data_IF_909405317567
#
_entry.id   IF_909405317567
#
_cell.length_a   1.000
_cell.length_b   1.000
_cell.length_c   1.000
_cell.angle_alpha   90.00
_cell.angle_beta   90.00
_cell.angle_gamma   90.00
#
_symmetry.space_group_name_H-M   'P 1'
#
loop_
_entity.id
_entity.type
_entity.pdbx_description
1 polymer ?
#
# COMPACT_ATOMS: atom_id res chain seq x y z
N UNK A 1 -8.85 -10.50 -17.17
CA UNK A 1 -9.79 -8.78 -17.00
C UNK A 1 -10.08 -8.76 -15.52
N UNK A 2 -9.28 -7.63 -15.00
CA UNK A 2 -9.08 -7.39 -13.27
C UNK A 2 -10.33 -6.65 -12.83
N UNK A 3 -10.74 -7.22 -11.37
CA UNK A 3 -11.83 -7.05 -11.20
C UNK A 3 -12.54 -5.42 -11.12
N UNK A 4 -13.45 -5.04 -11.28
CA UNK A 4 -14.08 -3.28 -10.80
C UNK A 4 -13.34 -2.99 -9.29
N UNK A 5 -12.76 -2.20 -9.54
CA UNK A 5 -12.38 -1.02 -8.39
C UNK A 5 -14.02 -0.63 -7.58
N UNK A 6 -13.89 -1.12 -6.22
CA UNK A 6 -14.74 -0.63 -5.03
C UNK A 6 -15.09 0.86 -5.55
N UNK A 7 -15.27 1.33 -6.31
CA UNK A 7 -15.41 2.84 -6.30
C UNK A 7 -16.54 3.42 -5.32
N UNK A 8 -17.56 2.71 -5.36
CA UNK A 8 -18.85 2.86 -4.69
C UNK A 8 -19.08 2.96 -3.10
N UNK A 9 -18.08 2.10 -2.59
CA UNK A 9 -18.03 1.41 -1.14
C UNK A 9 -17.15 2.77 -0.93
N UNK A 10 -16.17 3.13 -1.19
CA UNK A 10 -14.93 4.57 -1.22
C UNK A 10 -15.60 5.32 -1.39
N UNK A 11 -16.47 5.73 -2.35
CA UNK A 11 -16.99 7.17 -2.26
C UNK A 11 -17.69 7.26 -0.94
N UNK A 12 -18.46 6.29 -0.51
CA UNK A 12 -19.82 6.51 0.67
C UNK A 12 -18.81 6.44 1.74
N UNK A 13 -18.03 5.63 1.77
CA UNK A 13 -17.01 5.80 3.00
C UNK A 13 -16.43 7.56 3.12
N UNK A 14 -16.03 8.11 2.17
CA UNK A 14 -15.70 9.67 2.27
C UNK A 14 -16.63 10.17 2.60
N UNK A 15 -17.83 9.94 1.63
CA UNK A 15 -18.72 10.83 2.00
C UNK A 15 -19.69 11.23 3.20
N UNK A 16 -20.14 9.67 3.63
CA UNK A 16 -21.09 9.42 4.34
C UNK A 16 -20.22 9.10 5.84
N UNK A 17 -19.24 8.54 6.06
CA UNK A 17 -18.17 8.23 7.46
C UNK A 17 -17.41 9.40 7.74
N UNK A 18 -16.89 10.09 7.15
CA UNK A 18 -15.64 11.15 6.73
C UNK A 18 -16.49 12.49 6.93
N UNK A 19 -16.89 13.00 5.89
CA UNK A 19 -16.94 14.17 5.44
C UNK A 19 -18.60 14.61 6.27
N UNK A 20 -19.62 14.14 5.98
CA UNK A 20 -21.04 14.28 6.74
C UNK A 20 -20.72 14.91 8.38
N UNK A 21 -19.89 13.98 9.26
CA UNK A 21 -19.33 14.60 10.08
C UNK A 21 -19.41 15.59 10.41
N UNK A 22 -18.60 16.60 9.75
CA UNK A 22 -18.89 17.88 9.85
C UNK A 22 -19.32 19.00 9.13
N UNK A 23 -20.48 18.53 8.63
CA UNK A 23 -21.55 19.62 8.46
C UNK A 23 -22.96 19.77 9.39
N UNK A 24 -22.75 20.62 9.99
CA UNK A 24 -23.77 20.63 11.11
C UNK A 24 -25.23 20.52 10.61
N UNK A 25 -26.17 19.98 10.94
CA UNK A 25 -27.45 19.29 10.76
C UNK A 25 -28.09 20.68 10.18
N UNK A 26 -28.88 20.42 9.21
CA UNK A 26 -29.97 21.03 8.67
C UNK A 26 -31.09 21.02 9.32
N UNK A 27 -32.27 21.81 8.93
CA UNK A 27 -33.36 22.03 9.82
C UNK A 27 -34.34 23.07 9.68
N UNK A 28 -35.68 23.20 9.30
CA UNK A 28 -36.47 23.92 9.87
C UNK A 28 -36.88 24.81 8.42
N UNK A 29 -37.37 26.02 7.76
CA UNK A 29 -37.84 26.28 6.92
C UNK A 29 -36.98 26.16 5.73
N UNK A 30 -35.86 25.98 5.67
CA UNK A 30 -34.45 25.89 4.35
C UNK A 30 -34.06 24.49 4.19
N UNK A 31 -33.76 24.34 2.35
CA UNK A 31 -32.73 22.25 2.53
C UNK A 31 -32.18 22.21 3.47
N UNK A 32 -31.77 21.14 3.15
CA UNK A 32 -30.76 20.54 4.52
C UNK A 32 -29.14 21.14 3.66
N UNK A 33 -28.54 21.13 4.96
CA UNK A 33 -27.00 21.04 4.33
C UNK A 33 -26.66 19.67 4.03
N UNK A 34 -25.39 19.97 3.11
CA UNK A 34 -25.02 18.81 2.59
C UNK A 34 -23.90 18.36 1.74
N UNK A 35 -23.48 17.54 1.70
CA UNK A 35 -21.75 16.52 1.53
C UNK A 35 -21.98 16.55 0.10
N UNK A 36 -21.52 16.57 -1.34
CA UNK A 36 -21.55 15.97 -2.43
C UNK A 36 -20.84 15.69 -3.01
N UNK A 37 -20.20 14.76 -3.94
CA UNK A 37 -18.98 14.43 -4.64
C UNK A 37 -19.12 15.36 -6.09
N UNK A 38 -18.23 16.18 -6.68
CA UNK A 38 -18.45 16.92 -7.72
C UNK A 38 -17.67 16.39 -8.44
N UNK A 39 -16.20 15.86 -8.17
CA UNK A 39 -15.52 14.91 -9.54
C UNK A 39 -14.79 13.65 -8.57
N UNK A 40 -14.74 12.59 -9.45
CA UNK A 40 -13.66 11.19 -8.15
C UNK A 40 -12.73 10.68 -9.29
N UNK A 41 -11.81 10.37 -9.28
CA UNK A 41 -11.00 10.04 -10.17
C UNK A 41 -10.76 8.55 -9.12
N UNK A 42 -10.92 7.22 -9.77
CA UNK A 42 -10.28 5.85 -8.88
C UNK A 42 -9.14 5.68 -9.33
N UNK A 43 -7.95 6.08 -8.52
CA UNK A 43 -7.03 4.95 -9.05
C UNK A 43 -6.19 3.85 -8.30
N UNK A 44 -5.23 2.89 -9.11
CA UNK A 44 -5.33 1.74 -8.58
C UNK A 44 -4.04 1.37 -7.12
N UNK A 45 -4.35 1.18 -6.22
CA UNK A 45 -3.64 1.06 -5.04
C UNK A 45 -2.34 0.18 -5.75
N UNK A 46 -0.93 0.31 -5.76
CA UNK A 46 0.35 -0.06 -5.97
C UNK A 46 -0.25 -1.01 -7.74
N UNK A 47 0.70 -2.31 -7.41
CA UNK A 47 1.29 -3.32 -8.38
C UNK A 47 -0.12 -4.15 -8.11
N UNK A 48 -0.90 -4.34 -9.04
CA UNK A 48 -2.22 -4.98 -9.16
C UNK A 48 -3.47 -5.18 -8.19
N UNK A 49 -3.63 -3.62 -7.63
CA UNK A 49 -4.90 -3.34 -6.31
C UNK A 49 -4.20 -3.94 -5.18
N UNK A 50 -3.25 -4.80 -4.43
CA UNK A 50 -2.95 -5.14 -3.66
C UNK A 50 -1.90 -4.32 -2.50
N UNK A 51 -2.42 -3.76 -1.64
CA UNK A 51 -2.04 -3.43 -0.58
C UNK A 51 -1.44 -4.81 0.52
N UNK A 52 -1.29 -5.77 0.84
CA UNK A 52 -0.78 -7.07 1.67
C UNK A 52 -1.99 -7.98 2.04
N UNK A 53 -1.66 -8.70 2.44
CA UNK A 53 -2.84 -9.61 3.68
C UNK A 53 -3.08 -9.37 5.36
N UNK A 54 -4.74 -9.24 5.15
CA UNK A 54 -4.65 -9.16 6.85
C UNK A 54 -4.90 -10.13 7.24
N UNK A 55 -3.71 -11.14 8.56
CA UNK A 55 -4.03 -12.53 8.90
C UNK A 55 -4.71 -12.36 10.70
N UNK A 56 -6.18 -12.23 10.95
CA UNK A 56 -6.41 -12.59 12.20
C UNK A 56 -6.34 -14.47 12.71
N UNK A 57 -5.99 -14.14 13.62
CA UNK A 57 -5.97 -15.65 13.87
C UNK A 57 -7.39 -16.26 13.74
N UNK A 58 -7.66 -17.39 13.54
CA UNK A 58 -9.04 -17.88 13.02
C UNK A 58 -9.76 -17.99 11.64
N UNK A 59 -9.67 -17.33 11.39
CA UNK A 59 -10.15 -16.34 10.05
C UNK A 59 -9.52 -16.17 8.70
N UNK A 60 -10.19 -16.46 7.41
CA UNK A 60 -9.36 -16.41 6.23
C UNK A 60 -8.90 -15.58 6.12
N UNK A 61 -7.98 -15.65 4.99
CA UNK A 61 -6.62 -14.53 5.11
C UNK A 61 -7.72 -13.83 3.72
N UNK A 62 -8.13 -12.22 4.52
CA UNK A 62 -8.30 -11.15 3.64
C UNK A 62 -7.33 -10.46 2.54
N UNK A 63 -7.24 -10.39 1.24
CA UNK A 63 -6.67 -9.33 0.33
C UNK A 63 -6.72 -7.98 0.54
N UNK A 64 -5.77 -7.49 1.52
CA UNK A 64 -6.38 -6.38 1.25
C UNK A 64 -6.09 -5.36 0.15
N UNK A 65 -7.42 -5.13 -0.58
CA UNK A 65 -7.19 -4.21 -1.50
C UNK A 65 -7.58 -2.99 -1.17
N UNK A 66 -7.15 -1.76 -2.34
CA UNK A 66 -7.52 -0.52 -2.13
C UNK A 66 -7.23 0.37 -3.52
N UNK A 67 -8.12 1.60 -3.43
CA UNK A 67 -7.89 2.54 -4.34
C UNK A 67 -7.72 4.12 -3.96
N UNK A 68 -7.13 4.38 -4.48
CA UNK A 68 -6.97 5.75 -4.38
C UNK A 68 -8.06 6.84 -4.95
N UNK A 69 -8.71 7.69 -3.89
CA UNK A 69 -9.61 8.61 -4.91
C UNK A 69 -9.22 9.87 -4.93
N UNK A 70 -8.85 10.36 -6.03
CA UNK A 70 -8.20 11.47 -6.11
C UNK A 70 -9.42 12.41 -7.09
N UNK A 71 -10.12 13.31 -5.68
CA UNK A 71 -11.38 14.01 -5.75
C UNK A 71 -12.07 15.56 -4.91
N UNK A 72 -13.22 15.96 -5.31
CA UNK A 72 -13.23 17.10 -5.38
C UNK A 72 -14.52 16.62 -4.24
N UNK A 73 -14.68 16.84 -3.07
CA UNK A 73 -16.36 17.26 -2.04
C UNK A 73 -16.76 18.64 -2.01
N UNK A 74 -17.72 19.05 -2.51
CA UNK A 74 -18.43 20.02 -2.32
C UNK A 74 -19.16 19.85 -0.87
N UNK A 75 -19.26 20.57 -0.02
CA UNK A 75 -20.07 21.23 1.13
C UNK A 75 -20.91 22.34 0.93
N UNK A 76 -22.23 21.99 0.98
CA UNK A 76 -23.60 23.13 0.74
C UNK A 76 -24.01 23.49 2.24
N UNK A 77 -23.60 24.93 2.60
CA UNK A 77 -25.07 25.14 3.76
C UNK A 77 -25.44 26.17 3.86
N UNK A 78 -27.00 25.82 3.93
CA UNK A 78 -28.14 26.74 3.78
C UNK A 78 -28.45 27.37 4.89
N UNK A 79 -28.85 29.01 5.07
CA UNK A 79 -29.60 28.93 6.17
C UNK A 79 -30.63 30.32 5.99
N UNK A 80 -31.36 31.02 6.98
CA UNK A 80 -32.41 31.78 7.12
C UNK A 80 -31.71 33.58 6.87
N UNK A 81 -30.72 33.15 7.39
CA UNK A 81 -29.59 34.52 7.25
C UNK A 81 -27.91 34.76 6.59
N UNK A 82 -27.27 35.16 6.16
CA UNK A 82 -26.11 36.00 5.66
C UNK A 82 -25.11 35.04 6.15
N UNK A 83 -25.24 35.60 7.70
CA UNK A 83 -24.03 35.87 8.59
C UNK A 83 -24.18 34.19 9.16
N UNK A 84 -25.07 33.62 9.58
CA UNK A 84 -25.41 32.37 9.87
C UNK A 84 -25.06 31.28 9.11
N UNK A 85 -24.81 31.75 7.60
CA UNK A 85 -24.14 30.60 6.56
C UNK A 85 -23.02 30.83 6.62
N UNK A 86 -22.18 32.23 6.80
CA UNK A 86 -20.99 32.33 6.83
C UNK A 86 -20.14 31.70 8.05
N UNK A 87 -21.20 32.20 8.85
CA UNK A 87 -20.21 31.58 10.40
C UNK A 87 -20.25 29.85 10.48
N UNK A 88 -21.45 29.06 10.06
CA UNK A 88 -21.58 28.09 9.77
C UNK A 88 -19.95 27.63 8.93
N UNK A 89 -19.65 27.99 7.46
CA UNK A 89 -18.96 27.69 6.88
C UNK A 89 -17.79 27.63 7.25
N UNK A 90 -17.38 28.90 8.30
CA UNK A 90 -16.26 28.91 8.61
C UNK A 90 -15.63 28.06 9.60
N UNK A 91 -16.84 27.61 10.37
CA UNK A 91 -16.86 26.78 11.33
C UNK A 91 -16.70 24.93 11.18
N UNK A 92 -17.34 24.90 9.85
CA UNK A 92 -17.38 23.62 8.76
C UNK A 92 -15.58 23.62 8.66
N UNK A 93 -15.03 24.76 7.81
CA UNK A 93 -13.46 24.39 7.48
C UNK A 93 -12.46 24.71 8.56
N UNK A 94 -13.11 25.26 10.05
CA UNK A 94 -11.96 25.23 11.07
C UNK A 94 -11.86 23.51 11.69
N UNK A 95 -13.03 22.44 11.62
CA UNK A 95 -13.60 21.81 11.90
C UNK A 95 -12.47 20.52 11.13
N UNK A 96 -12.79 20.95 9.78
CA UNK A 96 -12.16 19.79 9.17
C UNK A 96 -10.86 20.17 9.02
N UNK A 97 -9.91 21.43 9.48
CA UNK A 97 -8.82 21.19 9.33
C UNK A 97 -7.91 20.97 10.95
N UNK A 98 -8.78 21.22 11.52
CA UNK A 98 -8.83 20.87 12.98
C UNK A 98 -8.75 19.30 13.28
N UNK A 99 -9.33 18.49 12.15
CA UNK A 99 -9.72 17.50 12.29
C UNK A 99 -8.01 16.23 11.66
N UNK A 100 -7.07 17.30 10.90
CA UNK A 100 -6.70 16.88 9.72
C UNK A 100 -6.03 15.67 9.82
N UNK A 101 -5.73 15.61 11.32
CA UNK A 101 -4.79 13.97 11.84
C UNK A 101 -5.34 12.82 12.31
N UNK A 102 -6.79 13.20 12.39
CA UNK A 102 -8.19 12.14 12.31
C UNK A 102 -8.32 11.68 11.03
N UNK A 103 -8.00 13.02 10.27
CA UNK A 103 -8.54 12.64 8.41
C UNK A 103 -7.57 11.62 8.07
N UNK A 104 -6.01 12.15 7.99
CA UNK A 104 -5.08 11.01 7.89
C UNK A 104 -5.07 9.76 8.30
N UNK A 105 -5.00 9.21 9.85
CA UNK A 105 -5.28 8.26 9.97
C UNK A 105 -6.46 7.44 9.17
N UNK A 106 -7.52 8.20 9.04
CA UNK A 106 -8.81 7.11 8.34
C UNK A 106 -8.41 7.20 6.90
N UNK A 107 -7.20 7.41 6.42
CA UNK A 107 -6.83 7.44 5.19
C UNK A 107 -6.94 9.20 3.60
N UNK A 108 -7.10 10.21 4.25
CA UNK A 108 -7.01 11.16 3.64
C UNK A 108 -4.98 11.51 3.63
N UNK A 109 -4.60 11.42 2.78
CA UNK A 109 -3.18 11.61 2.35
C UNK A 109 -3.28 12.98 1.92
N UNK A 110 -3.93 13.46 1.19
CA UNK A 110 -4.15 15.20 0.97
C UNK A 110 -5.62 15.62 0.88
N UNK A 111 -5.66 16.62 2.18
CA UNK A 111 -7.03 17.52 1.90
C UNK A 111 -6.53 19.14 1.94
N UNK A 112 -7.80 19.84 1.26
CA UNK A 112 -7.51 20.95 1.41
C UNK A 112 -8.83 21.57 1.25
N UNK A 113 -8.52 22.98 1.69
CA UNK A 113 -9.94 23.97 1.66
C UNK A 113 -10.00 24.82 0.61
N UNK A 114 -11.11 24.99 -0.40
CA UNK A 114 -10.66 26.20 -1.80
C UNK A 114 -10.95 27.14 -0.93
N UNK A 115 -11.12 28.26 -1.86
CA UNK A 115 -11.96 29.56 -1.58
C UNK A 115 -13.45 29.33 -1.97
N UNK A 116 -14.31 29.80 -0.64
CA UNK A 116 -15.68 29.57 -0.69
C UNK A 116 -16.17 31.10 -1.66
N UNK A 117 -16.94 30.90 -2.62
CA UNK A 117 -17.32 32.30 -2.76
C UNK A 117 -18.61 32.81 -1.62
N UNK A 118 -18.82 34.30 -1.59
CA UNK A 118 -19.77 34.80 -0.98
C UNK A 118 -21.17 33.98 -1.02
N UNK A 119 -21.87 33.89 0.16
CA UNK A 119 -23.24 33.37 0.71
C UNK A 119 -24.31 34.37 -0.73
N UNK A 120 -25.10 33.51 -1.28
CA UNK A 120 -26.01 33.93 -2.23
C UNK A 120 -27.61 33.51 -1.51
N UNK A 121 -28.03 34.77 -1.75
CA UNK A 121 -29.70 34.83 -1.61
C UNK A 121 -30.66 33.83 -3.06
N UNK A 122 -30.81 33.37 -2.30
CA UNK A 122 -32.06 32.39 -3.19
C UNK A 122 -33.22 32.85 -2.62
N UNK A 123 -34.04 33.72 -3.71
CA UNK A 123 -35.39 34.42 -3.14
C UNK A 123 -36.32 33.56 -3.02
N UNK A 124 -36.89 32.44 -3.95
CA UNK A 124 -37.82 31.92 -3.89
C UNK A 124 -38.07 30.58 -2.91
N UNK A 125 -36.78 30.81 -2.15
CA UNK A 125 -36.80 29.81 -0.70
C UNK A 125 -36.93 31.04 0.71
N UNK A 126 -36.46 32.22 0.26
CA UNK A 126 -36.16 33.25 1.09
C UNK A 126 -34.82 32.51 2.35
N UNK A 127 -33.76 31.99 1.73
CA UNK A 127 -33.12 31.68 2.15
C UNK A 127 -31.20 31.55 1.37
N UNK A 128 -30.30 31.82 2.50
CA UNK A 128 -28.91 31.80 1.82
C UNK A 128 -28.14 30.85 1.95
N UNK A 129 -27.61 30.73 0.77
CA UNK A 129 -26.81 29.06 0.60
C UNK A 129 -25.12 29.61 0.50
N UNK A 130 -24.44 29.33 0.78
CA UNK A 130 -22.98 29.09 0.71
C UNK A 130 -22.27 27.68 0.15
N UNK A 131 -20.84 27.76 -0.64
CA UNK A 131 -20.86 26.82 -1.01
C UNK A 131 -18.98 26.48 -0.77
N UNK A 132 -18.68 25.13 -0.71
CA UNK A 132 -16.87 25.22 -0.77
C UNK A 132 -16.67 23.95 -1.23
N UNK A 133 -15.50 24.21 -2.22
CA UNK A 133 -15.02 22.55 -2.63
C UNK A 133 -13.79 22.11 -1.70
N UNK A 134 -13.56 21.04 -1.29
CA UNK A 134 -12.44 20.19 -0.67
C UNK A 134 -12.08 19.34 -1.47
N UNK A 135 -10.89 19.57 -2.29
CA UNK A 135 -10.14 19.03 -2.75
C UNK A 135 -9.43 17.79 -2.07
N UNK A 136 -9.39 16.34 -2.19
CA UNK A 136 -8.91 15.46 -1.50
C UNK A 136 -8.03 14.54 -2.46
N UNK A 137 -7.11 13.73 -1.45
CA UNK A 137 -6.51 12.39 -1.72
C UNK A 137 -6.84 11.43 -1.04
N UNK A 138 -7.73 10.50 -1.32
CA UNK A 138 -8.28 9.49 -0.19
C UNK A 138 -7.73 8.32 -0.30
N UNK A 139 -7.32 7.07 0.63
CA UNK A 139 -6.73 5.58 0.33
C UNK A 139 -7.67 4.99 0.78
N UNK A 140 -8.57 4.59 -0.02
CA UNK A 140 -9.59 3.75 0.27
C UNK A 140 -8.98 2.14 0.63
N UNK A 141 -9.51 1.42 2.22
CA UNK A 141 -9.36 -0.11 2.46
C UNK A 141 -10.12 -0.88 2.46
N UNK A 142 -10.03 -1.66 1.08
CA UNK A 142 -11.04 -2.35 1.51
C UNK A 142 -10.27 -4.16 2.07
N UNK A 143 -11.40 -4.80 2.88
CA UNK A 143 -11.30 -5.72 3.53
C UNK A 143 -12.58 -6.86 2.21
N UNK A 144 -11.60 -7.43 1.56
CA UNK A 144 -12.50 -8.24 0.31
C UNK A 144 -12.96 -9.74 1.13
N UNK A 145 -14.24 -9.34 2.23
CA UNK A 145 -14.57 -10.76 2.58
C UNK A 145 -15.55 -11.70 1.36
N UNK A 146 -15.99 -11.07 0.51
CA UNK A 146 -17.26 -11.43 -0.36
C UNK A 146 -16.88 -10.88 -1.43
N UNK A 147 -15.85 -11.60 -2.53
CA UNK A 147 -16.78 -12.41 -3.45
C UNK A 147 -14.94 -13.43 -4.31
N UNK A 148 -16.12 -14.53 -4.28
CA UNK A 148 -15.26 -15.83 -4.93
C UNK A 148 -14.94 -15.62 -6.75
N UNK A 149 -13.45 -14.74 -6.77
CA UNK A 149 -12.24 -14.94 -7.66
C UNK A 149 -11.37 -15.79 -7.19
N UNK A 150 -11.48 -16.87 -7.10
CA UNK A 150 -10.65 -18.02 -7.28
C UNK A 150 -9.52 -18.05 -8.62
N UNK A 151 -8.71 -18.15 -8.85
CA UNK A 151 -7.49 -19.21 -9.10
C UNK A 151 -6.58 -19.20 -7.85
N UNK A 152 -7.31 -19.37 -6.80
CA UNK A 152 -7.02 -20.34 -5.90
C UNK A 152 -7.82 -21.55 -5.97
N UNK A 153 -7.14 -22.28 -6.39
CA UNK A 153 -8.05 -23.99 -6.55
C UNK A 153 -7.86 -24.50 -5.29
N UNK A 154 -9.02 -24.10 -4.47
CA UNK A 154 -9.24 -24.67 -3.22
C UNK A 154 -9.38 -26.39 -3.91
N UNK A 155 -8.50 -27.06 -3.84
CA UNK A 155 -8.32 -28.52 -3.67
C UNK A 155 -8.76 -29.22 -2.73
N UNK A 156 -9.67 -29.60 -1.57
CA UNK A 156 -9.16 -30.06 -0.51
C UNK A 156 -8.68 -31.52 -0.68
N UNK A 157 -7.64 -31.15 -0.41
CA UNK A 157 -6.36 -32.24 -0.37
C UNK A 157 -6.67 -32.98 1.84
N UNK A 158 -7.29 -33.85 1.50
CA UNK A 158 -6.94 -34.65 2.82
C UNK A 158 -5.89 -35.41 2.87
N UNK A 159 -4.58 -34.87 3.82
CA UNK A 159 -3.07 -35.50 3.63
C UNK A 159 -3.15 -35.96 5.58
N UNK A 160 -4.24 -37.11 5.68
CA UNK A 160 -3.93 -37.66 6.01
C UNK A 160 -5.57 -38.53 6.68
N UNK A 161 -5.56 -39.94 6.63
CA UNK A 161 -6.33 -40.73 6.44
C UNK A 161 -7.37 -41.15 8.05
N UNK A 162 -6.29 -40.49 8.87
CA UNK A 162 -6.90 -40.53 10.51
C UNK A 162 -7.75 -39.34 11.03
N UNK A 163 -9.03 -39.78 11.75
CA UNK A 163 -10.08 -38.97 12.47
C UNK A 163 -10.06 -37.21 12.24
N UNK A 164 -11.45 -36.96 11.98
CA UNK A 164 -12.06 -35.40 12.40
C UNK A 164 -11.82 -35.12 13.78
N UNK A 165 -11.04 -33.90 14.12
CA UNK A 165 -10.65 -33.24 15.05
C UNK A 165 -9.08 -33.82 15.90
N UNK A 166 -7.85 -34.10 15.09
CA UNK A 166 -6.95 -34.04 16.11
C UNK A 166 -6.46 -32.79 15.83
N UNK A 167 -5.43 -32.74 16.94
CA UNK A 167 -4.97 -31.38 17.24
C UNK A 167 -3.84 -30.93 16.26
N UNK A 168 -3.58 -32.08 15.36
CA UNK A 168 -1.92 -32.16 14.54
C UNK A 168 -3.07 -31.31 12.97
N UNK A 169 -4.24 -30.88 12.91
CA UNK A 169 -4.89 -30.03 11.67
C UNK A 169 -3.83 -28.81 11.08
N UNK A 170 -2.77 -28.84 10.72
CA UNK A 170 -2.26 -27.79 10.03
C UNK A 170 -2.79 -27.12 8.87
N UNK A 171 -3.47 -25.64 9.10
CA UNK A 171 -3.80 -25.00 8.30
C UNK A 171 -2.93 -24.22 7.70
N UNK A 172 -1.62 -23.93 6.57
CA UNK A 172 -1.08 -23.81 5.87
C UNK A 172 -1.35 -22.34 5.36
N UNK A 173 -0.69 -20.89 5.59
CA UNK A 173 -0.85 -19.96 5.32
C UNK A 173 0.52 -19.33 4.23
N UNK A 174 -0.06 -18.71 3.24
CA UNK A 174 1.12 -17.77 2.51
C UNK A 174 1.00 -16.63 3.48
N UNK A 175 2.23 -15.83 3.38
CA UNK A 175 2.50 -14.45 3.63
C UNK A 175 3.27 -13.59 2.43
N UNK A 176 2.69 -12.64 1.58
CA UNK A 176 3.37 -11.46 1.01
C UNK A 176 3.78 -10.43 2.04
N UNK A 177 5.09 -10.19 2.28
CA UNK A 177 6.00 -9.35 2.90
C UNK A 177 6.21 -8.29 1.53
N UNK A 178 5.69 -7.16 1.99
CA UNK A 178 6.14 -5.86 0.67
C UNK A 178 6.67 -4.73 2.40
N UNK A 179 7.71 -4.34 2.08
CA UNK A 179 8.93 -3.24 2.85
C UNK A 179 8.71 -2.03 2.29
N UNK A 180 8.18 -0.98 3.46
CA UNK A 180 8.61 0.58 2.58
C UNK A 180 10.04 0.91 3.58
N UNK A 181 10.88 1.82 2.55
CA UNK A 181 11.61 2.15 2.80
C UNK A 181 11.72 3.75 3.13
N UNK A 182 11.99 4.98 3.59
CA UNK A 182 11.69 6.06 3.38
C UNK A 182 12.41 6.97 4.36
N UNK A 183 12.94 8.31 5.02
CA UNK A 183 13.03 9.13 5.53
C UNK A 183 12.16 8.73 7.23
N UNK A 184 11.05 7.70 7.61
CA UNK A 184 11.12 7.42 8.44
C UNK A 184 11.87 6.24 9.36
N UNK A 185 11.78 5.36 8.40
CA UNK A 185 12.38 3.95 8.22
C UNK A 185 12.67 3.08 6.71
N UNK A 186 13.64 1.84 7.20
CA UNK A 186 13.99 1.35 6.35
C UNK A 186 14.11 -0.07 6.46
N UNK A 187 13.11 -1.07 7.28
CA UNK A 187 13.19 -1.83 7.87
C UNK A 187 13.65 -2.97 6.76
N UNK A 188 14.67 -4.42 7.47
CA UNK A 188 14.89 -5.30 6.60
C UNK A 188 13.47 -6.19 5.69
N UNK A 189 13.93 -6.17 4.53
CA UNK A 189 13.02 -7.01 4.07
C UNK A 189 13.47 -8.65 4.12
N UNK A 190 12.38 -9.45 4.54
CA UNK A 190 13.09 -10.83 5.05
C UNK A 190 11.73 -11.80 4.63
N UNK A 191 12.34 -12.68 3.38
CA UNK A 191 11.23 -13.51 3.29
C UNK A 191 12.46 -14.71 4.08
N UNK A 192 11.33 -16.10 4.41
CA UNK A 192 11.55 -16.93 5.16
C UNK A 192 10.39 -18.02 5.11
N UNK A 193 10.41 -19.18 4.92
CA UNK A 193 9.33 -20.44 5.43
C UNK A 193 8.57 -20.06 6.60
N UNK A 194 7.77 -19.70 6.67
CA UNK A 194 6.31 -19.70 8.21
C UNK A 194 5.78 -20.61 8.23
N UNK A 195 5.00 -21.00 9.45
CA UNK A 195 3.67 -21.59 9.38
C UNK A 195 3.53 -23.01 8.68
N UNK A 196 4.66 -24.33 9.03
CA UNK A 196 4.59 -25.33 8.33
C UNK A 196 4.65 -25.54 7.25
N UNK A 197 5.29 -24.83 6.22
CA UNK A 197 5.93 -24.60 4.73
C UNK A 197 7.25 -25.19 4.74
N UNK A 198 7.34 -26.08 4.27
CA UNK A 198 8.46 -26.83 4.22
C UNK A 198 9.03 -25.89 3.30
N UNK A 199 8.78 -25.10 1.90
CA UNK A 199 9.50 -24.61 1.37
C UNK A 199 9.35 -23.44 1.06
N UNK A 200 10.16 -22.23 0.51
CA UNK A 200 9.34 -21.26 -0.27
C UNK A 200 10.17 -20.93 -1.72
N UNK A 201 9.73 -20.87 -2.86
CA UNK A 201 10.68 -20.13 -3.95
C UNK A 201 10.59 -19.05 -4.02
N UNK A 202 11.51 -18.60 -3.78
CA UNK A 202 11.58 -16.73 -4.56
C UNK A 202 11.78 -17.00 -5.96
N UNK A 203 10.97 -16.34 -6.67
CA UNK A 203 10.67 -15.80 -7.77
C UNK A 203 11.60 -14.94 -8.95
N UNK A 204 11.46 -14.04 -7.85
CA UNK A 204 12.15 -12.24 -8.35
C UNK A 204 11.99 -11.61 -6.91
N UNK A 205 12.59 -10.14 -7.32
CA UNK A 205 12.59 -9.17 -6.72
C UNK A 205 11.97 -8.15 -7.61
N UNK A 206 10.76 -7.26 -6.88
CA UNK A 206 9.94 -6.34 -7.22
C UNK A 206 10.20 -5.00 -6.64
N UNK A 207 10.13 -3.71 -7.26
CA UNK A 207 10.54 -2.81 -6.57
C UNK A 207 9.97 -1.45 -7.34
N UNK A 208 9.95 -0.04 -6.09
CA UNK A 208 9.11 0.70 -6.91
C UNK A 208 9.23 2.07 -5.88
N UNK A 209 9.73 3.10 -6.88
CA UNK A 209 10.71 4.30 -5.28
C UNK A 209 10.49 5.52 -6.53
N UNK A 210 10.34 6.43 -5.72
CA UNK A 210 10.32 8.34 -5.87
C UNK A 210 11.85 8.30 -5.60
N UNK A 211 13.04 8.88 -5.99
CA UNK A 211 14.31 9.10 -5.60
C UNK A 211 14.32 10.69 -6.83
N UNK A 212 14.48 11.12 -5.43
CA UNK A 212 14.63 12.94 -6.03
C UNK A 212 15.71 13.65 -6.49
N UNK A 213 16.10 14.75 -7.51
CA UNK A 213 17.28 14.28 -8.52
C UNK A 213 18.24 14.68 -7.52
N UNK A 214 19.61 13.25 -7.59
CA UNK A 214 20.87 13.44 -7.21
C UNK A 214 20.30 12.44 -5.78
N UNK A 215 19.51 12.37 -5.60
CA UNK A 215 19.53 11.25 -4.65
C UNK A 215 19.78 9.73 -5.31
N UNK A 216 21.14 9.00 -4.45
CA UNK A 216 21.40 7.97 -4.79
C UNK A 216 20.98 7.01 -3.63
N UNK A 217 20.94 7.18 -2.49
CA UNK A 217 20.83 6.23 -1.35
C UNK A 217 22.13 5.90 -0.52
N UNK A 218 22.08 4.88 0.77
CA UNK A 218 22.79 4.48 0.76
C UNK A 218 22.97 3.04 0.54
N UNK A 219 24.11 2.00 0.88
CA UNK A 219 23.94 0.69 0.63
C UNK A 219 23.13 -0.27 0.69
N UNK A 220 22.60 -1.16 -0.21
CA UNK A 220 22.00 -2.32 -0.36
C UNK A 220 22.43 -3.65 -0.44
N UNK A 221 22.18 -4.50 0.46
CA UNK A 221 22.70 -5.66 0.69
C UNK A 221 21.27 -6.98 0.37
N UNK A 222 21.47 -7.69 -0.86
CA UNK A 222 20.44 -8.98 -0.54
C UNK A 222 21.95 -9.81 -0.11
N UNK A 223 21.17 -10.89 0.56
CA UNK A 223 21.75 -12.00 1.50
C UNK A 223 20.58 -13.22 1.54
N UNK A 224 21.61 -14.31 1.28
CA UNK A 224 20.40 -15.73 1.40
C UNK A 224 21.46 -16.25 2.52
N UNK A 225 20.89 -16.51 3.40
CA UNK A 225 21.60 -17.15 4.64
C UNK A 225 20.70 -18.44 4.99
N UNK A 226 21.34 -19.01 6.04
CA UNK A 226 20.59 -20.17 6.90
C UNK A 226 20.71 -19.24 8.89
N UNK A 227 19.90 -19.14 9.23
CA UNK A 227 19.97 -18.59 10.25
C UNK A 227 20.72 -19.30 11.44
N UNK A 228 21.55 -18.99 12.22
CA UNK A 228 22.77 -19.91 12.93
C UNK A 228 23.67 -20.81 12.48
N UNK A 229 23.93 -20.70 10.67
CA UNK A 229 25.07 -21.30 10.04
C UNK A 229 26.20 -20.68 10.75
N UNK A 230 27.20 -21.35 10.90
CA UNK A 230 28.50 -20.77 10.58
C UNK A 230 29.27 -20.39 9.73
N UNK A 231 29.95 -19.28 9.40
CA UNK A 231 30.82 -19.18 8.51
C UNK A 231 30.43 -17.70 7.68
N UNK A 232 31.07 -17.17 6.92
CA UNK A 232 30.47 -16.04 6.07
C UNK A 232 30.15 -15.92 4.94
N UNK A 233 29.12 -15.13 4.40
CA UNK A 233 28.21 -15.24 3.00
C UNK A 233 29.61 -15.34 1.86
N UNK A 234 29.46 -16.09 1.04
CA UNK A 234 30.28 -15.59 0.04
C UNK A 234 29.72 -14.61 -0.88
N UNK A 235 30.99 -13.39 -1.15
CA UNK A 235 30.23 -12.62 -1.69
C UNK A 235 30.21 -12.12 -2.99
N UNK A 236 29.83 -12.11 -3.87
CA UNK A 236 29.53 -11.99 -5.62
C UNK A 236 29.65 -10.13 -5.90
N UNK A 237 30.01 -10.14 -7.09
CA UNK A 237 30.18 -8.90 -7.89
C UNK A 237 28.92 -8.27 -8.34
N UNK A 238 27.96 -8.79 -8.57
CA UNK A 238 26.79 -8.69 -9.47
C UNK A 238 25.82 -9.35 -9.16
N UNK A 239 24.53 -8.53 -9.32
CA UNK A 239 23.02 -9.46 -8.99
C UNK A 239 22.72 -10.66 -9.60
N UNK A 240 23.73 -10.95 -10.82
CA UNK A 240 23.85 -12.33 -11.70
C UNK A 240 24.37 -13.36 -11.27
N UNK A 241 25.77 -12.91 -10.72
CA UNK A 241 26.57 -13.16 -9.82
C UNK A 241 25.83 -14.37 -8.66
N UNK A 242 25.27 -13.53 -7.92
CA UNK A 242 24.94 -13.42 -6.78
C UNK A 242 23.24 -14.92 -6.39
N UNK A 243 22.21 -14.59 -8.29
CA UNK A 243 21.07 -15.17 -8.46
C UNK A 243 21.75 -16.83 -9.08
N UNK A 244 23.05 -16.95 -10.30
CA UNK A 244 23.56 -18.05 -10.66
C UNK A 244 23.87 -18.87 -9.29
N UNK A 245 24.16 -18.22 -8.09
CA UNK A 245 24.92 -19.32 -7.48
C UNK A 245 23.79 -19.60 -6.13
N UNK A 246 22.77 -18.91 -5.93
CA UNK A 246 21.96 -19.01 -5.31
C UNK A 246 20.81 -19.74 -5.47
N UNK A 247 20.53 -19.50 -7.15
CA UNK A 247 19.37 -20.35 -7.79
C UNK A 247 19.18 -21.85 -7.59
N UNK A 248 17.99 -22.49 -7.72
CA UNK A 248 17.95 -23.67 -7.48
C UNK A 248 19.24 -25.01 -8.68
N UNK A 249 19.60 -25.74 -7.45
CA UNK A 249 20.40 -26.29 -8.45
C UNK A 249 21.19 -27.58 -6.90
N UNK A 250 22.05 -28.36 -8.07
CA UNK A 250 23.15 -29.25 -6.79
C UNK A 250 23.75 -28.66 -5.81
N UNK A 251 24.32 -27.72 -6.63
CA UNK A 251 25.35 -26.81 -5.76
C UNK A 251 24.80 -25.33 -5.62
N UNK A 252 23.71 -25.46 -5.57
CA UNK A 252 23.23 -23.82 -4.78
C UNK A 252 23.53 -23.53 -3.52
N UNK A 253 24.35 -22.28 -3.33
CA UNK A 253 25.10 -21.60 -2.12
C UNK A 253 24.42 -21.58 -1.04
N UNK A 254 24.05 -21.84 0.40
CA UNK A 254 22.95 -21.75 1.16
C UNK A 254 23.58 -20.68 1.95
N UNK A 255 25.08 -19.83 1.84
CA UNK A 255 25.40 -18.63 2.42
C UNK A 255 26.19 -17.44 1.46
N UNK A 256 25.61 -16.53 0.84
CA UNK A 256 25.73 -15.72 -0.49
C UNK A 256 25.43 -14.57 -0.41
N UNK A 257 26.04 -13.37 -0.21
CA UNK A 257 26.12 -12.18 -0.32
C UNK A 257 26.14 -11.36 -2.13
N UNK A 258 25.07 -9.81 -2.19
CA UNK A 258 25.61 -8.84 -2.92
C UNK A 258 25.22 -7.90 -2.48
N UNK A 259 26.39 -6.91 -2.52
CA UNK A 259 26.24 -5.26 -1.69
C UNK A 259 26.01 -4.68 -3.04
N UNK A 260 24.93 -3.77 -3.35
CA UNK A 260 25.39 -2.47 -4.03
C UNK A 260 25.74 -1.54 -3.26
N UNK A 261 26.56 -0.33 -3.78
CA UNK A 261 26.76 0.60 -3.19
C UNK A 261 25.92 1.92 -2.76
N UNK A 262 24.72 1.51 -3.54
CA UNK A 262 23.58 2.74 -3.58
C UNK A 262 22.57 2.07 -3.91
N UNK A 263 21.42 3.20 -3.15
CA UNK A 263 19.88 2.39 -3.48
C UNK A 263 19.49 2.11 -5.49
N UNK A 264 20.37 3.61 -5.88
CA UNK A 264 20.69 3.59 -7.56
C UNK A 264 21.05 2.26 -8.25
N UNK A 265 21.85 2.10 -7.55
CA UNK A 265 22.89 1.04 -8.04
C UNK A 265 22.00 -0.40 -8.08
N UNK A 266 21.39 -0.47 -7.32
CA UNK A 266 20.59 -1.37 -6.51
C UNK A 266 19.35 -1.69 -7.55
N UNK A 267 18.40 -0.96 -7.92
CA UNK A 267 17.14 -0.34 -8.80
C UNK A 267 17.97 -0.56 -10.44
N UNK A 268 19.18 -0.22 -10.56
CA UNK A 268 19.69 -0.56 -12.08
C UNK A 268 19.61 -1.93 -12.01
N UNK A 269 20.03 -2.72 -11.07
CA UNK A 269 20.54 -3.96 -10.96
C UNK A 269 19.40 -4.67 -11.33
N UNK A 270 18.29 -4.30 -10.82
CA UNK A 270 16.90 -5.32 -10.83
C UNK A 270 16.59 -5.10 -12.55
N UNK A 271 16.89 -4.36 -13.31
CA UNK A 271 16.17 -4.28 -15.22
C UNK A 271 16.01 -3.13 -15.39
N UNK A 272 15.71 -2.68 -16.51
CA UNK A 272 15.48 -1.28 -16.97
C UNK A 272 14.25 -0.75 -16.28
N UNK A 273 14.04 0.63 -16.00
CA UNK A 273 12.93 1.50 -15.09
C UNK A 273 11.78 0.76 -16.43
N UNK A 274 10.50 0.57 -15.54
CA UNK A 274 9.47 0.38 -15.96
C UNK A 274 8.70 2.20 -16.58
N UNK A 275 7.77 2.11 -17.15
CA UNK A 275 6.82 3.23 -17.14
C UNK A 275 6.47 4.06 -15.75
N UNK A 276 7.01 5.00 -15.50
CA UNK A 276 6.50 5.93 -14.51
C UNK A 276 5.13 6.31 -14.08
N UNK A 277 4.83 6.52 -12.79
CA UNK A 277 3.49 6.77 -11.98
C UNK A 277 3.50 7.75 -11.11
N UNK A 278 2.65 9.08 -11.32
CA UNK A 278 2.16 9.77 -10.39
C UNK A 278 1.34 9.38 -8.68
N UNK A 279 2.27 9.65 -7.89
CA UNK A 279 1.58 9.17 -6.21
C UNK A 279 1.58 10.02 -5.50
N UNK A 280 1.41 11.71 -6.45
CA UNK A 280 1.42 12.87 -5.26
C UNK A 280 2.73 13.33 -5.18
N UNK A 281 2.77 14.22 -4.40
CA UNK A 281 3.84 15.03 -4.03
C UNK A 281 4.39 14.49 -2.25
N UNK A 282 5.60 13.92 -2.31
CA UNK A 282 5.67 13.53 -1.00
C UNK A 282 6.64 14.43 -0.43
N UNK A 283 7.78 14.96 -1.15
CA UNK A 283 8.84 16.26 -0.92
C UNK A 283 8.27 17.72 -0.65
N UNK A 284 6.54 17.46 -0.97
CA UNK A 284 5.98 18.56 -0.49
C UNK A 284 6.67 19.63 -1.60
N UNK A 285 7.44 19.70 -2.46
CA UNK A 285 7.83 21.24 -3.39
C UNK A 285 6.87 21.38 -4.51
N UNK A 286 5.27 21.09 -4.15
CA UNK A 286 4.77 21.37 -5.11
C UNK A 286 4.61 20.38 -6.56
N UNK A 287 5.49 19.51 -6.65
CA UNK A 287 5.69 19.04 -7.82
C UNK A 287 5.10 17.59 -7.73
N UNK A 288 4.81 17.08 -8.75
CA UNK A 288 4.14 15.59 -8.74
C UNK A 288 5.56 14.64 -8.54
N UNK A 289 5.21 13.89 -7.44
CA UNK A 289 6.40 12.68 -7.62
C UNK A 289 6.55 11.52 -8.90
N UNK A 290 7.09 11.38 -9.54
CA UNK A 290 7.20 10.18 -10.49
C UNK A 290 7.98 8.99 -9.55
N UNK A 291 7.29 8.06 -9.53
CA UNK A 291 7.74 7.00 -8.89
C UNK A 291 7.76 5.42 -10.37
N UNK A 292 9.16 5.30 -9.91
CA UNK A 292 9.55 4.55 -11.45
C UNK A 292 9.64 2.54 -10.90
N UNK A 293 8.88 1.85 -11.39
CA UNK A 293 9.42 0.48 -11.02
C UNK A 293 10.28 -0.20 -11.73
N UNK A 294 10.71 -0.93 -10.58
CA UNK A 294 12.11 -1.43 -10.90
C UNK A 294 11.78 -3.66 -11.18
N UNK A 295 11.73 -4.35 -11.68
CA UNK A 295 11.52 -5.58 -11.46
C UNK A 295 12.69 -6.96 -12.06
N UNK A 296 13.32 -7.88 -11.39
CA UNK A 296 13.80 -8.75 -11.49
C UNK A 296 13.50 -10.30 -11.10
N UNK A 297 13.19 -10.89 -12.75
CA UNK A 297 12.50 -12.29 -12.46
C UNK A 297 13.81 -13.14 -12.49
N UNK A 298 13.75 -14.04 -11.61
CA UNK A 298 15.18 -15.16 -11.28
C UNK A 298 14.55 -16.29 -12.63
N UNK A 299 15.31 -16.92 -13.29
CA UNK A 299 15.50 -17.50 -14.62
C UNK A 299 15.34 -19.30 -13.90
N UNK A 300 15.72 -18.98 -12.61
CA UNK A 300 14.84 -20.30 -11.70
C UNK A 300 14.85 -19.60 -10.52
N UNK A 301 14.18 -20.62 -9.61
CA UNK A 301 13.41 -19.56 -8.17
C UNK A 301 14.91 -19.81 -6.87
N UNK A 302 14.97 -19.43 -6.48
CA UNK A 302 15.89 -19.04 -4.93
C UNK A 302 15.06 -19.91 -4.08
N UNK A 303 15.56 -21.01 -3.58
CA UNK A 303 14.49 -22.07 -2.85
C UNK A 303 15.34 -21.98 -0.82
N UNK A 304 14.43 -22.25 -0.41
CA UNK A 304 14.23 -21.67 0.86
C UNK A 304 13.94 -23.23 1.09
N UNK A 305 14.55 -23.93 1.82
CA UNK A 305 13.93 -25.25 2.17
C UNK A 305 13.48 -25.53 3.49
N UNK A 306 13.62 -24.48 4.54
CA UNK A 306 13.83 -24.77 6.27
C UNK A 306 13.32 -23.76 6.54
N UNK A 307 12.66 -23.45 8.14
CA UNK A 307 12.74 -22.20 8.41
C UNK A 307 13.38 -21.41 9.09
N UNK A 308 14.61 -21.81 8.79
CA UNK A 308 16.12 -21.18 9.24
C UNK A 308 16.53 -20.65 7.81
N UNK A 309 16.11 -20.89 6.86
CA UNK A 309 16.14 -20.59 5.62
C UNK A 309 15.82 -19.49 5.24
N UNK A 310 16.67 -18.13 4.64
CA UNK A 310 16.14 -16.95 4.36
C UNK A 310 16.64 -16.24 3.21
N UNK A 311 16.11 -15.31 2.70
CA UNK A 311 16.22 -14.30 1.70
C UNK A 311 16.23 -12.96 2.48
N UNK A 312 17.44 -12.10 2.22
CA UNK A 312 16.77 -11.08 2.84
C UNK A 312 17.68 -9.52 2.03
N UNK A 313 16.87 -8.52 2.03
CA UNK A 313 16.72 -7.10 1.17
C UNK A 313 17.69 -6.01 2.66
N UNK A 314 18.53 -5.55 2.76
CA UNK A 314 18.41 -4.52 3.63
C UNK A 314 19.29 -3.34 3.45
N UNK A 315 18.92 -2.13 3.97
CA UNK A 315 19.40 -0.87 3.57
C UNK A 315 20.64 -0.69 5.16
N UNK A 316 21.45 0.28 4.53
CA UNK A 316 22.83 -0.13 5.63
C UNK A 316 22.39 0.91 6.52
N UNK A 317 21.47 1.81 6.28
CA UNK A 317 21.15 2.94 7.37
C UNK A 317 19.66 2.72 7.89
N UNK A 318 19.10 3.25 9.06
CA UNK A 318 18.18 2.83 9.31
C UNK A 318 16.77 3.95 8.61
N UNK A 319 17.29 4.71 7.98
CA UNK A 319 15.96 5.38 7.49
C UNK A 319 16.88 5.96 6.18
N UNK A 320 16.07 6.69 4.98
CA UNK A 320 17.28 7.41 4.08
C UNK A 320 17.07 8.88 4.78
N UNK A 321 17.90 9.88 3.93
CA UNK A 321 18.31 10.96 4.49
C UNK A 321 17.68 12.00 3.35
N UNK A 322 16.61 11.52 2.67
CA UNK A 322 16.07 12.54 2.16
C UNK A 322 14.42 12.37 1.81
N UNK A 323 13.27 12.79 1.55
CA UNK A 323 12.35 12.24 1.22
C UNK A 323 12.26 11.54 -0.25
N UNK A 324 13.01 10.28 -0.12
CA UNK A 324 12.49 9.52 -0.98
C UNK A 324 12.15 8.10 -0.59
N UNK A 325 11.00 7.72 -1.59
CA UNK A 325 10.21 6.54 -1.05
C UNK A 325 10.96 5.36 -1.83
N UNK A 326 10.68 4.12 -1.23
CA UNK A 326 11.05 2.75 -2.33
C UNK A 326 10.18 1.93 -1.54
N UNK A 327 9.36 1.03 -2.26
CA UNK A 327 8.42 -0.19 -1.98
C UNK A 327 9.20 -1.26 -2.43
N UNK A 328 9.37 -2.21 -1.79
CA UNK A 328 9.99 -3.74 -1.76
C UNK A 328 9.52 -5.01 -1.37
N UNK A 329 9.50 -5.49 -2.51
CA UNK A 329 8.92 -7.10 -2.73
C UNK A 329 9.79 -8.04 -3.08
N UNK A 330 9.79 -9.11 -2.40
CA UNK A 330 10.36 -9.95 -3.18
C UNK A 330 9.31 -11.26 -3.78
N UNK A 331 9.05 -11.44 -4.72
CA UNK A 331 7.59 -12.62 -6.04
C UNK A 331 8.25 -13.89 -5.13
N UNK A 332 7.72 -14.25 -4.24
CA UNK A 332 7.83 -15.94 -4.21
C UNK A 332 6.36 -16.50 -3.91
N UNK A 333 6.62 -18.11 -4.26
CA UNK A 333 5.53 -19.12 -4.08
C UNK A 333 6.07 -20.13 -3.74
N UNK A 334 5.05 -21.27 -3.09
CA UNK A 334 5.22 -22.07 -2.00
C UNK A 334 4.74 -23.34 -3.02
N UNK A 335 5.76 -24.15 -3.73
CA UNK A 335 5.78 -25.70 -3.82
C UNK A 335 4.58 -26.74 -3.12
N UNK A 336 3.89 -26.90 -4.26
CA UNK A 336 2.84 -28.08 -3.30
C UNK A 336 3.72 -29.29 -3.29
N UNK A 337 3.96 -29.95 -2.42
CA UNK A 337 4.41 -31.18 -1.73
C UNK A 337 3.58 -32.24 -2.74
N UNK A 338 4.49 -32.88 -3.45
CA UNK A 338 4.05 -34.12 -4.34
C UNK A 338 3.87 -35.75 -3.80
#
# INVERSE_FOLDING_TARGET
MPPPLPLDDAISEVLNVHLTAFVPGGGGAVPDNSVQLVAVNGRRLGLGDRRGADVRLGRPVSALRGVYLDGTARIELWDTTPNAVDAGMEAVQANVMGARASLRSAGFLRLSVADSPPAEHVGALNAWRKTTDLPFLYEYRSHDSDDAQSFIVRVPLRTDLEEEGSPEGVIETVIDDMRRWDDEGAPSLIVRPTGGAQRVHAQGISAMGFLPGGFTGGAVTIERGVAGAPGAPVIHPTLDAFIDAVADGDAAQSQAQVTFPTVAAFLTALGPPGPPFDLGDWDSDAVSDMYVPHQRRFARPVTLRSGRDFLAIRHDAPAFASPAVLYLRVDADHPRSG
#
